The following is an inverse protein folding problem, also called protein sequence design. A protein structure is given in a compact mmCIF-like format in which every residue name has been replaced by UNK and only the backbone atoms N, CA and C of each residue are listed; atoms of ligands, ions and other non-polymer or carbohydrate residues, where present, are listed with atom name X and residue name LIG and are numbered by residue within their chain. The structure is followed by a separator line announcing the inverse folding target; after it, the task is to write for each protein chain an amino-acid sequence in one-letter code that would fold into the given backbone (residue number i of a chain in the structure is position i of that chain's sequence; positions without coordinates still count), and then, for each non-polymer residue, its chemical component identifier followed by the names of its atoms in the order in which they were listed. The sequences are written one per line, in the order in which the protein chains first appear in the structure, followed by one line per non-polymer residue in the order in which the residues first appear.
data_IF_149719427916
#
_entry.id   IF_149719427916
#
_cell.length_a   1.000
_cell.length_b   1.000
_cell.length_c   1.000
_cell.angle_alpha   90.00
_cell.angle_beta   90.00
_cell.angle_gamma   90.00
#
_symmetry.space_group_name_H-M   'P 1'
#
loop_
_entity.id
_entity.type
_entity.pdbx_description
1 polymer ?
#
# COMPACT_ATOMS: atom_id res chain seq x y z
N UNK A 1 6.71 -16.94 7.25
CA UNK A 1 6.24 -16.03 6.30
C UNK A 1 4.92 -16.29 6.22
N UNK A 2 3.87 -15.10 6.16
CA UNK A 2 2.73 -15.05 5.49
C UNK A 2 2.16 -15.56 4.09
N UNK A 3 1.30 -16.04 3.84
CA UNK A 3 0.74 -16.18 2.73
C UNK A 3 0.95 -15.31 1.81
N UNK A 4 0.91 -13.91 1.73
CA UNK A 4 0.96 -12.43 1.05
C UNK A 4 1.93 -12.27 1.31
N UNK A 5 3.08 -12.27 2.24
CA UNK A 5 4.09 -11.87 2.24
C UNK A 5 4.88 -12.76 1.09
N UNK A 6 5.06 -14.37 1.45
CA UNK A 6 5.40 -14.84 0.37
C UNK A 6 5.34 -14.27 -1.07
N UNK A 7 3.83 -14.22 -1.77
CA UNK A 7 3.40 -13.02 -2.89
C UNK A 7 3.91 -12.40 -2.91
N UNK A 8 4.21 -11.23 -1.97
CA UNK A 8 5.03 -9.55 -2.70
C UNK A 8 6.44 -10.60 -2.79
N UNK A 9 7.39 -11.44 -1.85
CA UNK A 9 8.32 -11.75 -2.14
C UNK A 9 8.58 -11.87 -3.54
N UNK A 10 8.01 -12.88 -4.41
CA UNK A 10 7.90 -12.77 -5.62
C UNK A 10 8.29 -11.82 -6.48
N UNK A 11 7.71 -11.01 -6.11
CA UNK A 11 7.91 -9.61 -6.88
C UNK A 11 9.20 -8.81 -7.52
N UNK A 12 10.01 -9.39 -6.14
CA UNK A 12 11.85 -9.10 -6.45
C UNK A 12 11.56 -7.52 -5.94
N UNK A 13 11.02 -7.15 -5.38
CA UNK A 13 10.74 -5.79 -5.22
C UNK A 13 11.17 -6.04 -3.23
N UNK A 14 11.88 -4.80 -2.70
CA UNK A 14 12.47 -5.00 -0.90
C UNK A 14 11.17 -4.03 -0.55
N UNK A 15 10.63 -4.32 0.59
CA UNK A 15 9.87 -3.59 1.03
C UNK A 15 10.53 -2.56 2.29
N UNK A 16 10.69 -1.64 2.13
CA UNK A 16 11.02 -0.45 3.40
C UNK A 16 9.83 -0.66 4.69
N UNK A 17 8.77 -0.36 4.47
CA UNK A 17 7.96 -0.25 5.62
C UNK A 17 6.84 -1.66 5.05
N UNK A 18 6.84 -2.67 5.77
CA UNK A 18 5.75 -3.25 5.49
C UNK A 18 4.33 -3.61 6.75
N UNK A 19 3.22 -3.91 6.47
CA UNK A 19 1.93 -3.95 7.63
C UNK A 19 1.29 -5.60 7.00
N UNK A 20 1.35 -6.52 7.85
CA UNK A 20 0.63 -7.26 7.82
C UNK A 20 -0.62 -7.66 8.28
N UNK A 21 -1.44 -7.99 7.94
CA UNK A 21 -2.75 -8.25 8.63
C UNK A 21 -3.70 -9.45 7.83
N UNK A 22 -4.73 -9.77 8.75
CA UNK A 22 -5.25 -11.18 8.35
C UNK A 22 -5.74 -11.35 6.90
N UNK A 23 -6.38 -10.22 6.25
CA UNK A 23 -6.61 -10.31 4.84
C UNK A 23 -5.78 -9.45 3.63
N UNK A 24 -4.80 -9.03 4.26
CA UNK A 24 -4.01 -8.87 3.01
C UNK A 24 -2.49 -8.72 3.74
N UNK A 25 -1.22 -8.21 2.75
CA UNK A 25 -0.01 -7.22 2.92
C UNK A 25 -0.08 -5.95 2.48
N UNK A 26 0.92 -5.47 3.39
CA UNK A 26 0.53 -3.80 2.77
C UNK A 26 2.19 -3.66 2.89
N UNK A 27 3.26 -3.13 1.19
CA UNK A 27 4.66 -2.85 1.51
C UNK A 27 4.85 -1.89 0.75
N UNK A 28 5.75 -0.62 1.64
CA UNK A 28 6.01 0.56 0.36
C UNK A 28 7.65 0.19 0.19
N UNK A 29 7.48 0.15 -1.06
CA UNK A 29 9.07 -0.03 -2.28
C UNK A 29 9.58 1.12 -2.15
N UNK A 30 10.86 1.29 -3.19
CA UNK A 30 11.32 2.47 -3.29
C UNK A 30 10.33 3.41 -4.76
N UNK A 31 9.53 2.75 -4.94
CA UNK A 31 8.74 3.32 -6.31
C UNK A 31 7.34 2.91 -6.13
N UNK A 32 6.86 1.77 -5.30
CA UNK A 32 5.50 1.89 -5.61
C UNK A 32 4.81 1.47 -4.05
N UNK A 33 3.24 1.77 -3.56
CA UNK A 33 2.70 0.86 -2.85
C UNK A 33 2.08 -0.35 -3.35
N UNK A 34 2.37 -1.46 -2.48
CA UNK A 34 1.82 -3.23 -3.29
C UNK A 34 0.85 -3.35 -2.03
N UNK A 35 -0.48 -3.58 -2.03
CA UNK A 35 -1.14 -4.22 -1.71
C UNK A 35 -1.13 -5.75 -2.37
N UNK A 36 -1.49 -6.69 -1.36
CA UNK A 36 -1.49 -8.48 -1.75
C UNK A 36 -2.40 -9.03 -0.80
N UNK A 37 -3.57 -9.10 -1.21
CA UNK A 37 -4.99 -10.13 -0.71
C UNK A 37 -5.19 -11.27 -1.37
N UNK A 38 -6.08 -11.80 -1.19
CA UNK A 38 -6.42 -13.27 -2.23
C UNK A 38 -6.71 -12.97 -3.31
N UNK A 39 -7.12 -11.40 -4.23
CA UNK A 39 -7.42 -11.62 -5.37
C UNK A 39 -6.21 -10.79 -6.10
N UNK A 40 -4.94 -11.38 -4.96
CA UNK A 40 -3.32 -10.99 -6.09
C UNK A 40 -2.72 -9.83 -5.31
N UNK A 41 -1.57 -9.20 -6.23
CA UNK A 41 -1.18 -8.55 -6.15
C UNK A 41 -1.26 -7.26 -6.73
N UNK A 42 -1.28 -6.07 -6.26
CA UNK A 42 -2.23 -4.64 -6.74
C UNK A 42 -1.10 -3.98 -6.27
N UNK A 43 -0.43 -2.67 -7.15
CA UNK A 43 0.46 -1.54 -6.88
C UNK A 43 -0.09 -0.59 -7.32
N UNK A 44 0.51 0.83 -6.80
CA UNK A 44 0.24 2.21 -7.27
C UNK A 44 1.40 2.65 -6.82
N UNK A 45 1.63 3.41 -8.08
CA UNK A 45 2.99 4.26 -7.75
C UNK A 45 2.92 5.88 -6.92
N UNK A 46 3.93 5.37 -6.21
CA UNK A 46 4.15 6.62 -4.96
C UNK A 46 4.29 7.84 -5.62
N UNK A 47 4.91 8.31 -6.66
CA UNK A 47 5.22 9.73 -7.05
C UNK A 47 3.68 9.77 -7.51
N UNK A 48 3.00 8.82 -7.57
CA UNK A 48 1.13 9.56 -8.62
C UNK A 48 -0.01 9.27 -7.18
N UNK A 49 0.54 9.02 -6.37
CA UNK A 49 -0.60 9.37 -5.01
C UNK A 49 -0.84 10.67 -5.08
N UNK A 50 -2.15 10.81 -5.07
CA UNK A 50 -2.71 12.09 -5.05
C UNK A 50 -3.34 12.61 -3.43
N UNK A 51 -3.81 11.28 -2.96
CA UNK A 51 -4.60 11.05 -1.86
C UNK A 51 -4.54 10.19 -0.94
N UNK A 52 -5.10 9.82 0.26
CA UNK A 52 -5.72 8.95 0.77
C UNK A 52 -7.17 8.85 1.51
N UNK A 53 -7.91 8.21 1.78
CA UNK A 53 -9.13 8.82 1.75
C UNK A 53 -10.24 7.95 2.49
N UNK A 54 -11.46 8.00 2.79
CA UNK A 54 -11.91 6.56 3.32
C UNK A 54 -12.87 6.50 1.65
N UNK A 55 -13.07 5.06 1.53
CA UNK A 55 -13.65 4.50 0.33
C UNK A 55 -14.93 3.66 0.95
N UNK A 56 -15.81 3.35 0.23
CA UNK A 56 -17.40 2.70 0.20
C UNK A 56 -16.66 1.49 1.13
N UNK A 57 -18.09 1.11 1.48
CA UNK A 57 -18.13 -0.01 2.74
C UNK A 57 -17.13 -0.60 3.38
N UNK A 58 -16.35 0.28 4.19
CA UNK A 58 -15.95 0.17 5.49
C UNK A 58 -13.87 -0.30 4.71
N UNK A 59 -13.84 0.61 3.31
CA UNK A 59 -12.26 0.43 2.82
C UNK A 59 -12.19 1.82 3.48
N UNK A 60 -10.70 2.09 2.89
CA UNK A 60 -9.72 3.10 2.75
C UNK A 60 -9.41 3.15 0.76
N UNK A 61 -9.63 4.06 0.63
CA UNK A 61 -8.83 4.64 -1.21
C UNK A 61 -7.57 5.34 -0.83
N UNK A 62 -6.57 4.74 -1.52
CA UNK A 62 -5.49 5.44 -1.90
C UNK A 62 -6.11 5.79 -3.45
N UNK A 63 -5.71 7.17 -3.43
CA UNK A 63 -5.96 7.62 -5.26
C UNK A 63 -4.71 8.19 -5.70
N UNK A 64 -4.53 7.51 -6.80
CA UNK A 64 -3.38 8.56 -7.54
C UNK A 64 -3.69 8.77 -8.91
N UNK A 65 -3.09 9.15 -10.16
CA UNK A 65 -3.56 10.09 -11.27
C UNK A 65 -4.32 9.46 -11.76
N UNK A 66 -4.17 7.89 -12.02
CA UNK A 66 -5.12 7.67 -13.23
C UNK A 66 -5.42 5.97 -12.78
N UNK A 67 -5.21 5.71 -11.42
CA UNK A 67 -5.26 4.39 -10.78
C UNK A 67 -5.93 4.39 -9.42
N UNK A 68 -6.10 3.73 -8.52
CA UNK A 68 -6.71 3.78 -7.27
C UNK A 68 -6.34 2.17 -6.64
N UNK A 69 -5.82 1.92 -4.89
CA UNK A 69 -6.27 1.06 -4.24
C UNK A 69 -6.89 1.11 -3.43
N UNK A 70 -8.00 0.22 -3.23
CA UNK A 70 -8.90 -0.37 -2.50
C UNK A 70 -8.66 -0.86 -1.64
N UNK A 71 -8.36 -0.32 -0.12
CA UNK A 71 -7.97 -1.38 1.08
C UNK A 71 -8.92 -1.71 1.47
N UNK A 72 -9.21 -3.11 2.67
CA UNK A 72 -10.80 -3.54 3.24
C UNK A 72 -10.10 -3.17 4.53
N UNK A 73 -10.65 -2.22 5.28
CA UNK A 73 -9.61 -1.94 6.76
C UNK A 73 -10.53 -3.22 7.68
N UNK A 74 -11.30 -4.34 7.15
CA UNK A 74 -11.22 -5.53 8.36
C UNK A 74 -9.80 -5.99 7.56
N UNK A 75 -9.04 -5.71 6.50
CA UNK A 75 -7.95 -6.68 6.25
C UNK A 75 -7.10 -6.46 7.31
N UNK A 76 -6.91 -5.46 8.13
CA UNK A 76 -5.73 -5.12 8.57
C UNK A 76 -5.92 -4.83 10.35
N UNK A 77 -5.35 -4.62 10.82
CA UNK A 77 -5.79 -3.77 12.66
C UNK A 77 -5.81 -2.34 12.06
N UNK A 78 -6.53 -1.49 12.50
CA UNK A 78 -7.47 -0.08 12.29
C UNK A 78 -6.38 0.58 12.66
N UNK A 79 -5.28 0.59 13.79
CA UNK A 79 -4.60 1.27 14.34
C UNK A 79 -3.09 1.37 13.69
N UNK A 80 -2.59 0.20 13.02
CA UNK A 80 -1.40 0.28 12.31
C UNK A 80 -1.91 0.32 10.79
N UNK A 81 -2.94 0.04 10.45
CA UNK A 81 -3.14 0.52 9.09
C UNK A 81 -3.13 2.23 9.08
N UNK A 82 -3.74 2.91 10.04
CA UNK A 82 -3.31 4.35 10.20
C UNK A 82 -2.34 5.01 9.95
N UNK A 83 -1.34 4.44 11.25
CA UNK A 83 -0.04 4.61 11.18
C UNK A 83 0.60 4.18 9.92
N UNK A 84 0.84 3.61 9.04
CA UNK A 84 1.40 2.71 8.04
C UNK A 84 0.80 4.14 7.24
N UNK A 85 0.07 3.97 6.94
CA UNK A 85 -0.88 5.64 5.77
C UNK A 85 -0.30 7.11 6.06
N UNK A 86 -0.06 6.86 7.31
CA UNK A 86 0.41 8.17 7.87
C UNK A 86 1.99 8.50 7.44
N UNK A 87 2.83 7.26 7.90
CA UNK A 87 3.88 7.18 7.66
C UNK A 87 4.47 6.91 5.69
N UNK A 88 3.12 7.32 4.63
CA UNK A 88 3.58 7.20 3.70
C UNK A 88 3.65 8.39 3.15
N UNK A 89 3.42 9.68 3.72
CA UNK A 89 3.93 11.10 2.80
C UNK A 89 5.74 11.15 3.19
N UNK A 90 6.03 10.79 3.78
CA UNK A 90 7.41 11.16 3.31
C UNK A 90 7.89 10.27 1.89
N UNK A 91 7.59 9.00 1.92
CA UNK A 91 7.69 8.05 0.94
C UNK A 91 7.36 8.79 -0.57
N UNK A 92 6.06 8.93 -0.83
CA UNK A 92 5.71 9.74 -1.67
C UNK A 92 6.27 11.17 -1.85
N UNK A 93 6.33 11.47 -0.91
CA UNK A 93 7.45 13.29 -1.26
C UNK A 93 8.84 13.04 -1.89
N UNK A 94 9.57 11.72 -1.55
CA UNK A 94 10.63 11.21 -2.17
C UNK A 94 10.52 10.63 -3.65
N UNK A 95 9.88 9.74 -3.97
CA UNK A 95 9.49 9.35 -4.84
C UNK A 95 9.57 10.27 -6.17
N UNK A 96 8.32 11.46 -5.94
CA UNK A 96 8.53 12.23 -7.15
C UNK A 96 9.30 13.40 -6.88
N UNK A 97 10.13 13.65 -5.91
CA UNK A 97 11.32 14.11 -6.34
C UNK A 97 12.63 13.34 -7.28
N UNK A 98 12.35 11.91 -6.82
CA UNK A 98 12.89 11.35 -8.42
C UNK A 98 12.43 10.94 -9.40
N UNK A 99 11.42 11.51 -9.67
CA UNK A 99 10.86 11.25 -10.92
C UNK A 99 10.98 12.94 -11.84
N UNK A 100 11.11 13.95 -10.98
CA UNK A 100 11.05 15.25 -11.23
C UNK A 100 12.78 16.46 -11.65
#
# INVERSE_FOLDING_TARGET
MGKYEAAFSRLGEEALVKLEGPGGFLAVTEAHLVFVDDAGVKRLELARIRRVGKGEAGTLLVQGEEDALVLPLKAFPLEELKAFLEGLKPHVARARKATS
#
